data_IF_638214408020
#
_entry.id   IF_638214408020
#
_cell.length_a   1.000
_cell.length_b   1.000
_cell.length_c   1.000
_cell.angle_alpha   90.00
_cell.angle_beta   90.00
_cell.angle_gamma   90.00
#
_symmetry.space_group_name_H-M   'P 1'
#
loop_
_entity.id
_entity.type
_entity.pdbx_description
1 polymer ?
#
# COMPACT_ATOMS: atom_id res chain seq x y z
N UNK A 1 -19.64 12.34 26.75
CA UNK A 1 -18.88 11.39 25.46
C UNK A 1 -18.13 11.03 26.31
N UNK A 2 -17.64 9.55 25.70
CA UNK A 2 -15.98 8.52 25.79
C UNK A 2 -15.03 9.59 24.95
N UNK A 3 -13.48 10.30 25.89
CA UNK A 3 -13.18 10.39 25.27
C UNK A 3 -11.79 9.62 24.73
N UNK A 4 -10.90 9.78 23.66
CA UNK A 4 -10.41 9.17 22.94
C UNK A 4 -8.87 9.35 22.33
N UNK A 5 -7.72 9.20 22.93
CA UNK A 5 -6.55 9.80 22.43
C UNK A 5 -5.83 9.12 21.45
N UNK A 6 -5.58 9.74 19.97
CA UNK A 6 -4.68 9.11 18.83
C UNK A 6 -3.56 9.33 19.53
N UNK A 7 -2.94 8.25 19.18
CA UNK A 7 -1.40 8.42 19.28
C UNK A 7 -0.61 8.69 18.09
N UNK A 8 -0.07 9.85 17.16
CA UNK A 8 0.46 10.22 15.80
C UNK A 8 -0.79 11.01 14.85
N UNK A 9 0.12 11.83 14.73
CA UNK A 9 -1.01 12.87 13.11
C UNK A 9 -0.29 12.33 12.14
N UNK A 10 -0.25 11.19 11.59
CA UNK A 10 -0.27 10.71 10.43
C UNK A 10 -1.48 9.96 9.53
N UNK A 11 -1.41 9.48 8.37
CA UNK A 11 -2.55 9.47 7.40
C UNK A 11 -3.39 8.32 8.55
N UNK A 12 -2.96 7.50 9.30
CA UNK A 12 -3.66 6.44 10.02
C UNK A 12 -4.65 7.35 11.68
N UNK A 13 -3.43 8.27 12.05
CA UNK A 13 -4.18 8.92 13.13
C UNK A 13 -4.96 9.65 12.54
N UNK A 14 -4.83 10.59 11.63
CA UNK A 14 -6.20 11.63 10.97
C UNK A 14 -7.16 10.81 10.77
N UNK A 15 -7.41 9.48 9.87
CA UNK A 15 -8.32 9.23 9.59
C UNK A 15 -9.08 8.33 10.37
N UNK A 16 -8.10 7.75 11.45
CA UNK A 16 -8.92 7.04 12.64
C UNK A 16 -9.37 8.52 13.93
N UNK A 17 -9.48 9.28 13.69
CA UNK A 17 -9.82 10.55 14.59
C UNK A 17 -11.18 11.25 14.15
N UNK A 18 -10.48 10.78 12.51
CA UNK A 18 -12.06 11.78 11.97
C UNK A 18 -13.45 10.56 11.91
N UNK A 19 -12.81 9.26 11.69
CA UNK A 19 -14.31 8.19 11.78
C UNK A 19 -14.45 8.12 13.48
N UNK A 20 -13.36 8.15 14.18
CA UNK A 20 -13.85 8.56 15.54
C UNK A 20 -15.03 9.81 15.93
N UNK A 21 -14.68 10.94 15.42
CA UNK A 21 -15.50 12.52 15.90
C UNK A 21 -16.75 12.09 15.72
N UNK A 22 -16.56 11.28 14.37
CA UNK A 22 -18.11 11.13 13.52
C UNK A 22 -18.65 10.17 14.13
N UNK A 23 -18.78 8.87 15.33
CA UNK A 23 -19.04 8.37 15.83
C UNK A 23 -20.07 9.12 17.12
N UNK A 24 -19.12 10.37 17.32
CA UNK A 24 -19.59 10.93 18.68
C UNK A 24 -18.24 10.60 19.52
N UNK A 25 -17.67 10.56 19.52
CA UNK A 25 -16.38 10.38 20.28
C UNK A 25 -15.82 12.14 20.61
N UNK A 26 -15.14 12.19 21.28
CA UNK A 26 -14.80 13.34 22.10
C UNK A 26 -13.19 12.56 21.06
N UNK A 27 -12.51 13.12 20.27
CA UNK A 27 -10.70 12.94 20.20
C UNK A 27 -9.69 14.22 20.29
N UNK A 28 -8.70 13.50 20.68
CA UNK A 28 -7.31 14.39 21.03
C UNK A 28 -6.54 13.61 20.28
N UNK A 29 -5.57 14.44 19.27
CA UNK A 29 -4.62 13.85 18.54
C UNK A 29 -3.60 14.44 18.87
N UNK A 30 -2.12 13.15 19.59
CA UNK A 30 -1.07 14.08 19.80
C UNK A 30 0.02 13.20 19.14
N UNK A 31 0.86 14.26 18.35
CA UNK A 31 2.30 13.94 17.44
C UNK A 31 3.51 14.36 17.88
N UNK A 32 4.20 14.17 17.71
CA UNK A 32 5.56 14.75 18.52
C UNK A 32 6.47 15.99 17.01
N UNK A 33 5.35 16.04 16.07
CA UNK A 33 6.15 16.98 15.29
C UNK A 33 4.75 18.50 15.63
N UNK A 34 4.60 19.71 15.18
CA UNK A 34 3.86 20.66 15.32
C UNK A 34 2.87 20.51 14.22
N UNK A 35 3.04 19.67 12.63
CA UNK A 35 1.95 19.72 12.05
C UNK A 35 2.11 18.47 12.17
N UNK A 36 0.57 18.06 11.05
CA UNK A 36 0.23 16.91 10.60
C UNK A 36 1.13 16.20 9.33
N UNK A 37 1.08 15.18 9.55
CA UNK A 37 1.72 14.17 8.51
C UNK A 37 3.39 14.51 8.02
N UNK A 38 3.93 14.61 8.89
CA UNK A 38 5.38 15.23 8.70
C UNK A 38 6.25 13.96 8.61
N UNK A 39 5.95 12.65 8.87
CA UNK A 39 6.62 11.66 8.58
C UNK A 39 6.17 10.72 7.13
N UNK A 40 6.13 9.50 7.27
CA UNK A 40 6.33 9.13 6.22
C UNK A 40 5.19 9.14 5.18
N UNK A 41 4.08 9.69 5.92
CA UNK A 41 2.42 10.35 5.47
C UNK A 41 3.39 11.74 4.37
N UNK A 42 4.56 12.34 4.78
CA UNK A 42 5.15 13.55 4.18
C UNK A 42 5.84 13.48 2.64
N UNK A 43 6.78 11.99 2.80
CA UNK A 43 7.76 11.66 1.62
C UNK A 43 6.96 10.48 1.54
N UNK A 44 5.90 9.48 0.41
CA UNK A 44 5.81 8.49 0.32
C UNK A 44 5.83 8.28 -1.55
N UNK A 45 5.33 7.36 -1.77
CA UNK A 45 4.84 7.15 -3.33
C UNK A 45 3.34 7.54 -3.72
N UNK A 46 2.74 8.22 -3.00
CA UNK A 46 1.42 8.63 -3.59
C UNK A 46 0.34 7.34 -4.56
N UNK A 47 0.49 6.13 -4.09
CA UNK A 47 0.06 5.49 -4.43
C UNK A 47 -1.49 4.93 -4.13
N UNK A 48 -2.54 5.32 -4.18
CA UNK A 48 -3.48 4.66 -3.46
C UNK A 48 -4.07 3.05 -4.61
N UNK A 49 -3.11 2.26 -4.13
CA UNK A 49 -2.98 0.95 -5.18
C UNK A 49 -3.34 -0.61 -4.33
N UNK A 50 -4.75 -0.13 -4.61
CA UNK A 50 -4.90 -2.29 -4.09
C UNK A 50 -4.04 -2.96 -4.84
N UNK A 51 -3.63 -2.78 -5.97
CA UNK A 51 -2.71 -3.74 -6.52
C UNK A 51 -1.37 -3.90 -6.25
N UNK A 52 -1.35 -3.64 -4.87
CA UNK A 52 0.17 -3.76 -4.25
C UNK A 52 -0.28 -4.23 -2.65
N UNK A 53 -1.22 -4.87 -2.71
CA UNK A 53 -1.73 -5.22 -1.61
C UNK A 53 -1.54 -6.64 -0.90
N UNK A 54 -0.79 -6.94 -2.07
CA UNK A 54 0.09 -8.78 -1.79
C UNK A 54 0.63 -8.47 -0.41
N UNK A 55 0.61 -9.45 0.61
CA UNK A 55 1.02 -9.36 1.75
C UNK A 55 2.82 -10.36 1.21
N UNK A 56 3.45 -9.81 2.18
CA UNK A 56 5.29 -10.34 2.06
C UNK A 56 5.55 -11.39 2.52
N UNK A 57 4.74 -12.41 3.85
CA UNK A 57 4.94 -13.60 3.95
C UNK A 57 5.09 -14.80 3.14
N UNK A 58 5.85 -14.69 1.99
CA UNK A 58 5.99 -15.62 1.33
C UNK A 58 7.43 -16.34 1.26
N UNK A 59 7.14 -17.98 0.87
CA UNK A 59 8.95 -18.73 0.72
C UNK A 59 9.64 -17.67 -0.24
N UNK A 60 9.73 -17.51 -1.50
CA UNK A 60 10.07 -16.67 -2.46
C UNK A 60 11.06 -15.22 -1.68
N UNK A 61 10.02 -14.82 -0.96
CA UNK A 61 10.27 -13.45 0.00
C UNK A 61 11.78 -13.40 0.95
N UNK A 62 11.35 -14.54 1.60
CA UNK A 62 12.38 -15.25 2.70
C UNK A 62 13.77 -15.44 2.05
N UNK A 63 13.82 -16.65 1.13
CA UNK A 63 14.74 -16.84 -0.14
C UNK A 63 15.02 -15.60 -0.57
N UNK A 64 14.91 -14.87 -0.83
CA UNK A 64 15.49 -13.26 -1.49
C UNK A 64 16.26 -12.78 -0.15
N UNK A 65 15.29 -12.49 0.78
CA UNK A 65 15.83 -11.79 2.23
C UNK A 65 17.20 -12.34 2.54
N UNK A 66 17.26 -13.72 2.65
CA UNK A 66 18.42 -14.50 3.25
C UNK A 66 19.60 -13.77 2.42
N UNK A 67 19.47 -14.30 0.47
CA UNK A 67 20.40 -13.59 -0.31
C UNK A 67 20.51 -12.17 -0.17
N UNK A 68 19.67 -11.18 0.22
CA UNK A 68 20.03 -9.61 0.33
C UNK A 68 21.17 -9.40 1.60
N UNK A 69 20.89 -10.70 2.73
CA UNK A 69 21.77 -10.06 3.89
C UNK A 69 23.15 -10.47 3.84
N UNK A 70 23.65 -10.87 2.63
CA UNK A 70 24.91 -11.07 1.86
C UNK A 70 25.59 -10.06 1.22
N UNK A 71 24.71 -8.94 0.75
CA UNK A 71 24.70 -7.94 -0.10
C UNK A 71 24.78 -6.35 0.36
N UNK A 72 25.82 -5.36 0.88
CA UNK A 72 26.00 -3.80 1.36
C UNK A 72 24.29 -2.92 0.78
N UNK A 73 24.23 -3.13 -0.50
CA UNK A 73 23.31 -2.40 -1.31
C UNK A 73 22.15 -2.77 -1.29
N UNK A 74 21.41 -4.19 -0.28
CA UNK A 74 20.05 -4.78 -0.25
C UNK A 74 19.09 -3.80 0.18
N UNK A 75 17.80 -3.99 0.33
CA UNK A 75 16.59 -3.09 0.88
C UNK A 75 16.65 -3.91 2.00
N UNK A 76 16.62 -4.70 2.43
CA UNK A 76 16.58 -5.44 3.66
C UNK A 76 17.86 -5.46 4.41
N UNK A 77 17.93 -5.17 5.50
CA UNK A 77 19.05 -5.43 6.11
C UNK A 77 18.80 -5.94 7.57
N UNK A 78 18.86 -7.09 8.37
CA UNK A 78 18.71 -7.70 9.68
C UNK A 78 20.06 -7.28 10.46
N UNK A 79 19.53 -6.30 11.61
CA UNK A 79 20.49 -6.17 12.09
C UNK A 79 20.76 -7.53 13.12
N UNK A 80 22.37 -7.97 13.37
CA UNK A 80 22.53 -8.92 13.84
C UNK A 80 22.47 -9.20 15.70
N UNK A 81 22.39 -8.16 16.69
CA UNK A 81 22.24 -8.02 17.95
C UNK A 81 21.13 -9.04 18.36
N UNK A 82 21.17 -9.51 19.22
CA UNK A 82 20.49 -10.44 20.08
C UNK A 82 19.14 -9.25 20.58
N UNK A 83 17.74 -9.87 19.92
CA UNK A 83 16.81 -9.67 20.33
C UNK A 83 15.49 -10.73 20.56
N UNK A 84 15.00 -10.68 21.49
CA UNK A 84 13.88 -12.10 21.91
C UNK A 84 12.88 -12.10 20.53
N UNK A 85 12.47 -10.27 21.14
CA UNK A 85 11.37 -10.05 20.13
C UNK A 85 11.50 -9.98 18.72
N UNK A 86 12.67 -9.83 18.15
CA UNK A 86 12.90 -10.02 16.88
C UNK A 86 12.94 -11.05 16.20
N UNK A 87 13.43 -12.04 17.33
CA UNK A 87 13.64 -13.53 16.99
C UNK A 87 11.93 -14.03 17.03
N UNK A 88 11.00 -14.24 17.60
CA UNK A 88 9.91 -14.59 18.10
C UNK A 88 9.03 -13.73 16.72
N UNK A 89 9.14 -12.52 16.50
CA UNK A 89 8.68 -12.28 15.43
C UNK A 89 8.95 -12.64 13.88
N UNK A 90 10.15 -13.25 13.51
CA UNK A 90 10.47 -13.81 12.61
C UNK A 90 10.26 -15.19 12.59
N UNK A 91 9.85 -16.08 13.75
CA UNK A 91 9.23 -17.36 13.82
C UNK A 91 7.77 -17.00 13.55
N UNK A 92 7.17 -16.41 14.32
CA UNK A 92 5.84 -15.44 13.84
C UNK A 92 5.64 -15.20 12.53
N UNK A 93 6.55 -14.50 11.67
CA UNK A 93 6.77 -14.46 10.63
C UNK A 93 6.32 -15.96 9.46
N UNK A 94 7.52 -16.87 9.67
CA UNK A 94 7.60 -17.74 9.12
C UNK A 94 6.44 -19.19 9.42
N UNK A 95 5.62 -18.90 10.47
CA UNK A 95 4.40 -19.94 10.37
C UNK A 95 3.39 -19.16 10.06
N UNK A 96 3.29 -17.83 9.40
CA UNK A 96 2.24 -17.47 8.57
C UNK A 96 2.57 -17.78 7.20
N UNK A 97 3.78 -18.12 6.64
CA UNK A 97 3.81 -18.35 5.28
C UNK A 97 2.60 -19.02 4.65
N UNK A 98 1.66 -20.27 5.83
CA UNK A 98 0.56 -21.16 5.19
C UNK A 98 -0.50 -20.24 4.62
N UNK A 99 -0.31 -19.03 5.32
CA UNK A 99 -1.81 -18.22 5.31
C UNK A 99 -1.88 -17.07 4.33
N UNK A 100 -0.40 -17.19 3.34
CA UNK A 100 -0.45 -16.18 1.97
C UNK A 100 -1.27 -15.98 1.46
N UNK A 101 -2.35 -17.02 0.83
CA UNK A 101 -3.14 -16.53 0.14
C UNK A 101 -4.40 -15.57 0.49
N UNK A 102 -5.09 -16.34 1.58
CA UNK A 102 -6.21 -16.28 2.74
C UNK A 102 -5.61 -14.27 3.12
N UNK A 103 -4.59 -13.73 3.80
CA UNK A 103 -3.94 -12.92 3.87
C UNK A 103 -4.15 -11.86 3.01
N UNK A 104 -3.47 -12.56 1.51
CA UNK A 104 -3.64 -11.04 0.29
C UNK A 104 -5.19 -11.12 0.30
N UNK A 105 -6.06 -12.05 0.02
CA UNK A 105 -7.42 -11.64 -0.41
C UNK A 105 -7.70 -11.06 0.83
N UNK A 106 -7.64 -10.57 2.00
CA UNK A 106 -8.29 -10.11 2.96
C UNK A 106 -7.99 -8.63 2.48
N UNK A 107 -6.53 -8.56 3.03
CA UNK A 107 -5.93 -7.15 2.47
C UNK A 107 -6.41 -6.39 0.96
N UNK A 108 -6.79 -7.14 0.29
CA UNK A 108 -6.28 -6.71 -0.88
C UNK A 108 -8.69 -5.80 -0.73
N UNK A 109 -9.26 -7.11 0.08
CA UNK A 109 -10.69 -6.53 0.48
C UNK A 109 -10.71 -5.23 1.10
N UNK A 110 -9.50 -4.93 2.43
CA UNK A 110 -9.35 -4.01 2.97
C UNK A 110 -8.81 -2.53 2.22
N UNK A 111 -7.78 -3.22 1.05
CA UNK A 111 -7.68 -1.73 0.61
C UNK A 111 -8.56 -0.86 -0.23
N UNK A 112 -9.41 -2.00 -1.08
CA UNK A 112 -10.59 -1.73 -2.11
C UNK A 112 -11.53 -1.09 -1.22
N UNK A 113 -11.62 -1.28 0.02
CA UNK A 113 -12.61 -0.21 0.79
C UNK A 113 -12.29 0.64 1.57
N UNK A 114 -10.91 0.81 1.73
CA UNK A 114 -10.34 2.18 2.00
C UNK A 114 -9.95 3.01 1.06
N UNK A 115 -9.50 2.28 0.14
CA UNK A 115 -9.32 3.52 -1.56
C UNK A 115 -10.49 3.99 -1.95
N UNK A 116 -11.90 3.54 -1.87
CA UNK A 116 -13.07 4.05 -1.49
C UNK A 116 -13.60 4.75 -0.73
N UNK A 117 -13.49 4.61 0.59
CA UNK A 117 -13.42 5.54 1.55
C UNK A 117 -12.68 7.10 1.51
N UNK A 118 -11.06 6.50 1.25
CA UNK A 118 -10.41 8.00 1.21
C UNK A 118 -11.03 8.89 -0.30
N UNK A 119 -11.60 8.04 -1.45
CA UNK A 119 -12.06 9.36 -2.18
C UNK A 119 -13.34 9.89 -1.59
N UNK A 120 -14.24 9.02 -1.20
CA UNK A 120 -15.33 9.46 -0.39
C UNK A 120 -15.26 10.69 0.76
N UNK A 121 -14.31 10.62 1.31
CA UNK A 121 -14.18 11.93 2.05
C UNK A 121 -13.30 12.93 1.93
N UNK A 122 -12.53 12.41 0.80
CA UNK A 122 -12.07 13.71 0.09
C UNK A 122 -13.10 14.40 -0.60
N UNK A 123 -14.27 13.79 -1.24
CA UNK A 123 -15.41 14.45 -2.11
C UNK A 123 -15.93 15.29 -1.15
N UNK A 124 -16.26 14.51 -0.10
CA UNK A 124 -17.26 15.06 0.67
C UNK A 124 -16.71 16.25 1.90
N UNK A 125 -15.00 16.37 1.84
CA UNK A 125 -14.50 17.05 3.04
C UNK A 125 -13.73 17.97 2.06
N UNK A 126 -14.20 18.58 0.88
CA UNK A 126 -13.37 18.93 -0.47
C UNK A 126 -12.00 19.09 0.00
N UNK A 127 -11.12 17.61 -0.06
CA UNK A 127 -10.21 18.34 0.05
C UNK A 127 -9.50 17.42 -1.60
N UNK A 128 -8.43 18.93 -1.44
CA UNK A 128 -7.64 18.64 -2.66
C UNK A 128 -6.40 18.38 -2.47
N UNK A 129 -5.70 17.27 -3.05
CA UNK A 129 -4.51 16.68 -2.90
C UNK A 129 -3.72 16.45 -4.31
N UNK A 130 -3.74 16.68 -5.31
CA UNK A 130 -3.65 15.85 -6.64
C UNK A 130 -3.98 14.89 -6.87
N UNK A 131 -5.25 14.24 -6.62
CA UNK A 131 -5.70 13.13 -6.90
C UNK A 131 -5.63 12.75 -8.70
N UNK A 132 -5.07 12.03 -9.41
CA UNK A 132 -5.11 11.19 -10.57
C UNK A 132 -5.77 10.15 -10.58
N UNK A 133 -7.20 9.52 -11.02
CA UNK A 133 -7.22 8.54 -11.29
C UNK A 133 -7.17 7.83 -12.98
N UNK A 134 -5.91 7.67 -13.01
CA UNK A 134 -5.56 6.99 -14.32
C UNK A 134 -5.03 5.45 -14.35
N UNK A 135 -5.65 5.19 -13.16
CA UNK A 135 -4.84 3.98 -13.27
C UNK A 135 -3.42 3.50 -12.61
N UNK A 136 -2.82 2.28 -12.12
CA UNK A 136 -1.66 1.94 -12.05
C UNK A 136 -0.93 0.95 -13.10
N UNK A 137 -0.17 1.12 -13.70
CA UNK A 137 0.60 0.19 -14.54
C UNK A 137 2.00 -0.46 -13.84
N UNK A 138 2.06 -2.11 -14.09
CA UNK A 138 2.76 -2.92 -13.51
C UNK A 138 3.57 -3.50 -15.10
N UNK A 139 4.78 -3.36 -14.91
CA UNK A 139 5.17 -3.44 -16.33
C UNK A 139 6.74 -4.47 -15.93
N UNK A 140 6.17 -5.69 -16.67
CA UNK A 140 7.22 -6.88 -16.78
C UNK A 140 8.42 -7.05 -18.16
N UNK A 141 9.32 -6.76 -17.93
CA UNK A 141 10.53 -7.14 -19.64
C UNK A 141 10.55 -8.44 -19.71
N UNK A 142 10.59 -10.10 -18.97
CA UNK A 142 10.85 -10.75 -19.09
C UNK A 142 9.52 -11.65 -19.20
N UNK A 143 9.39 -13.03 -20.15
CA UNK A 143 8.41 -13.28 -20.24
C UNK A 143 8.18 -14.48 -18.86
N UNK A 144 9.20 -14.55 -17.80
CA UNK A 144 9.12 -15.18 -16.67
C UNK A 144 8.76 -14.33 -15.36
N UNK A 145 9.10 -13.06 -15.38
CA UNK A 145 8.69 -12.11 -14.33
C UNK A 145 7.03 -11.80 -14.64
N UNK A 146 6.74 -11.86 -15.75
CA UNK A 146 4.73 -11.72 -15.79
C UNK A 146 4.41 -13.22 -15.79
N UNK A 147 4.96 -14.25 -15.74
CA UNK A 147 4.38 -15.65 -15.40
C UNK A 147 4.46 -15.51 -13.95
N UNK A 148 5.56 -15.06 -13.13
CA UNK A 148 5.19 -15.15 -11.88
C UNK A 148 4.52 -14.27 -11.41
N UNK A 149 3.91 -13.07 -12.14
CA UNK A 149 3.24 -11.94 -11.83
C UNK A 149 1.57 -12.42 -11.87
N UNK A 150 1.54 -13.21 -12.63
CA UNK A 150 0.20 -13.90 -13.41
C UNK A 150 -0.63 -14.53 -11.51
N UNK A 151 0.66 -15.31 -11.44
CA UNK A 151 0.53 -16.32 -10.03
C UNK A 151 -0.11 -15.49 -8.90
N UNK A 152 0.42 -14.18 -8.66
CA UNK A 152 0.33 -12.95 -7.59
C UNK A 152 -1.20 -12.56 -8.35
N UNK A 153 -1.17 -12.21 -9.55
CA UNK A 153 -2.49 -11.79 -9.99
C UNK A 153 -3.90 -12.28 -10.15
N UNK A 154 -3.74 -13.64 -9.78
CA UNK A 154 -4.77 -14.48 -9.94
C UNK A 154 -5.37 -14.52 -8.84
N UNK A 155 -4.35 -14.18 -7.21
CA UNK A 155 -4.69 -14.38 -6.16
C UNK A 155 -5.55 -12.59 -5.60
N UNK A 156 -4.99 -11.87 -6.22
CA UNK A 156 -5.67 -10.40 -5.70
C UNK A 156 -6.73 -10.38 -6.49
N UNK A 157 -7.26 -11.26 -7.80
CA UNK A 157 -8.38 -11.33 -8.37
C UNK A 157 -9.38 -11.95 -7.59
N UNK A 158 -9.18 -13.08 -7.06
CA UNK A 158 -9.88 -13.41 -5.82
C UNK A 158 -10.19 -12.17 -5.10
N UNK A 159 -9.53 -11.78 -4.64
CA UNK A 159 -9.71 -10.95 -3.91
C UNK A 159 -10.66 -9.25 -4.00
N UNK A 160 -11.33 -9.88 -5.34
CA UNK A 160 -12.13 -8.88 -6.12
C UNK A 160 -11.55 -7.66 -6.26
N UNK A 161 -10.22 -7.91 -6.75
CA UNK A 161 -9.39 -6.43 -7.79
C UNK A 161 -9.61 -7.20 -9.25
N UNK A 162 -10.34 -5.70 -9.63
CA UNK A 162 -10.43 -5.82 -11.19
C UNK A 162 -9.25 -5.55 -11.55
N UNK A 163 -7.97 -6.37 -12.20
CA UNK A 163 -6.63 -6.46 -12.62
C UNK A 163 -6.45 -7.23 -13.79
N UNK A 164 -5.68 -6.59 -14.86
CA UNK A 164 -5.79 -7.60 -16.31
C UNK A 164 -4.24 -7.58 -16.90
N UNK A 165 -3.95 -8.64 -17.57
CA UNK A 165 -3.20 -8.34 -18.19
C UNK A 165 -3.09 -7.88 -19.46
N UNK A 166 -2.31 -6.69 -20.00
CA UNK A 166 -2.69 -5.87 -21.15
C UNK A 166 -0.91 -6.30 -21.88
N UNK A 167 -0.97 -6.30 -23.41
CA UNK A 167 -0.27 -6.23 -24.53
C UNK A 167 0.96 -4.63 -24.26
N UNK A 168 2.15 -5.21 -24.70
CA UNK A 168 3.35 -3.86 -25.25
C UNK A 168 2.01 -2.91 -25.57
N UNK A 169 1.91 -3.08 -26.92
CA UNK A 169 1.05 -1.51 -27.41
C UNK A 169 -0.02 -1.05 -26.73
N UNK A 170 -0.89 -2.06 -25.49
CA UNK A 170 -1.83 -1.58 -24.92
C UNK A 170 -1.29 -0.55 -23.90
N UNK A 171 -0.39 -0.89 -23.68
CA UNK A 171 0.66 -0.95 -22.67
C UNK A 171 1.11 0.97 -23.16
N UNK A 172 1.39 1.30 -24.68
CA UNK A 172 2.07 2.70 -25.06
C UNK A 172 0.69 3.10 -25.39
N UNK A 173 -0.03 2.43 -25.33
CA UNK A 173 -2.07 3.58 -25.56
C UNK A 173 -2.09 4.12 -24.20
N UNK A 174 -1.75 3.65 -22.77
CA UNK A 174 -2.10 4.04 -21.73
C UNK A 174 -1.19 4.82 -21.01
N UNK A 175 0.16 4.79 -21.51
CA UNK A 175 1.21 5.38 -21.28
C UNK A 175 2.31 5.66 -22.38
N UNK A 176 2.44 6.71 -23.54
CA UNK A 176 2.80 6.80 -24.84
C UNK A 176 3.88 7.36 -24.61
N UNK A 177 4.72 8.02 -23.50
CA UNK A 177 6.14 8.01 -23.41
C UNK A 177 6.83 6.99 -23.00
N UNK A 178 6.02 5.82 -23.12
CA UNK A 178 6.77 4.58 -22.60
C UNK A 178 7.98 4.22 -23.53
N UNK A 179 8.92 4.28 -22.76
CA UNK A 179 10.58 4.13 -23.71
C UNK A 179 10.96 2.17 -23.45
N UNK A 180 10.98 1.07 -24.22
CA UNK A 180 11.94 0.38 -23.56
C UNK A 180 11.12 -1.16 -24.00
N UNK A 181 11.75 -2.31 -24.62
CA UNK A 181 11.10 -3.29 -24.26
C UNK A 181 10.12 -4.36 -23.24
N UNK A 182 8.87 -4.22 -23.42
CA UNK A 182 8.42 -5.05 -22.29
C UNK A 182 7.83 -6.33 -23.06
N UNK A 183 7.67 -7.36 -22.22
CA UNK A 183 6.53 -8.76 -22.59
C UNK A 183 5.50 -8.74 -22.00
N UNK A 184 4.78 -7.65 -21.45
CA UNK A 184 3.88 -7.33 -20.99
C UNK A 184 3.41 -6.41 -19.55
N UNK A 185 1.95 -6.35 -19.36
CA UNK A 185 1.75 -5.94 -18.16
C UNK A 185 0.43 -6.34 -17.70
N UNK A 186 0.65 -5.87 -16.17
CA UNK A 186 -1.07 -5.56 -15.41
C UNK A 186 -1.41 -4.14 -14.96
N UNK A 187 -3.00 -4.43 -15.24
CA UNK A 187 -3.31 -2.97 -14.95
C UNK A 187 -4.18 -3.12 -14.28
N UNK A 188 -4.47 -1.80 -13.59
CA UNK A 188 -5.63 -1.55 -12.39
C UNK A 188 -5.77 -0.16 -12.81
N UNK A 189 -7.63 -0.04 -13.27
CA UNK A 189 -7.77 0.95 -13.84
C UNK A 189 -8.67 2.07 -12.57
N UNK A 190 -8.76 1.36 -11.62
CA UNK A 190 -9.56 1.96 -10.67
C UNK A 190 -8.47 2.20 -9.57
N UNK A 191 -7.12 1.89 -10.00
CA UNK A 191 -6.38 2.72 -8.75
C UNK A 191 -5.97 4.17 -9.22
N UNK A 192 -5.24 4.77 -8.62
CA UNK A 192 -4.56 6.05 -7.99
C UNK A 192 -3.29 6.90 -7.92
N UNK A 193 -3.20 7.75 -8.23
CA UNK A 193 -2.19 8.26 -7.10
C UNK A 193 -2.83 9.80 -6.68
N UNK A 194 -2.01 10.37 -5.62
CA UNK A 194 -2.02 11.51 -4.83
C UNK A 194 -1.59 12.11 -4.06
N UNK A 195 -1.50 13.12 -3.39
CA UNK A 195 -0.61 13.89 -2.26
C UNK A 195 -1.27 13.09 -1.18
N UNK A 196 -0.69 12.13 -0.38
CA UNK A 196 -1.10 12.05 0.66
C UNK A 196 -0.76 12.53 1.82
N UNK A 197 0.16 13.93 2.07
CA UNK A 197 0.03 14.70 2.65
C UNK A 197 -0.51 15.85 2.82
N UNK A 198 -1.13 16.33 1.33
CA UNK A 198 -1.79 17.05 1.07
C UNK A 198 -3.55 16.69 1.62
N UNK A 199 -3.39 15.57 1.57
CA UNK A 199 -4.75 14.40 2.08
C UNK A 199 -5.13 14.54 3.37
N UNK A 200 -4.00 14.21 4.17
CA UNK A 200 -4.11 14.65 5.78
C UNK A 200 -3.96 15.59 6.29
N UNK A 201 -3.11 17.11 5.66
CA UNK A 201 -3.55 17.86 6.44
C UNK A 201 -4.82 18.21 6.06
N UNK A 202 -5.13 18.01 4.95
CA UNK A 202 -6.54 18.72 4.88
C UNK A 202 -7.73 18.21 5.38
N UNK A 203 -7.48 16.96 5.88
CA UNK A 203 -8.69 16.31 6.58
C UNK A 203 -8.08 16.50 8.20
N UNK A 204 -7.08 16.95 8.82
CA UNK A 204 -6.79 17.44 9.90
C UNK A 204 -7.44 18.48 10.63
N UNK A 205 -7.58 19.01 8.97
CA UNK A 205 -8.71 20.62 9.45
C UNK A 205 -9.88 20.75 9.60
N UNK A 206 -10.50 19.67 9.52
CA UNK A 206 -12.20 19.22 9.21
C UNK A 206 -12.52 19.11 10.49
#
# INVERSE_FOLDING_TARGET
>A
MPHVVVIGAGITGVTSAYELIKLGYEVTVIDRHLFPAMETSFANGGQLSACNAEVWNQKATVLKGIKWMSKKDAPLLLNPSFSVHKYRWLVEFLTHIKDYKVNTIETVRLALLARQRLFEIAEKENIAFDLEKRGILHMYHTKQDFDIAKKVNDVLVEGKLERYAITPEEMKSIEPNLTGDYYGGYYTAADATGDIHKYSVGLAEQ
#
